data_IF_652576057833
#
_entry.id   IF_652576057833
#
_cell.length_a   1.000
_cell.length_b   1.000
_cell.length_c   1.000
_cell.angle_alpha   90.00
_cell.angle_beta   90.00
_cell.angle_gamma   90.00
#
_symmetry.space_group_name_H-M   'P 1'
#
loop_
_entity.id
_entity.type
_entity.pdbx_description
1 polymer ?
#
# COMPACT_ATOMS: atom_id res chain seq x y z
N UNK A 1 1.80 -21.82 36.79
CA UNK A 1 0.73 -21.39 36.46
C UNK A 1 1.22 -19.92 35.76
N UNK A 2 0.77 -19.35 34.39
CA UNK A 2 0.96 -18.54 33.42
C UNK A 2 0.29 -17.66 33.73
N UNK A 3 0.45 -16.36 33.58
CA UNK A 3 -0.34 -15.24 33.83
C UNK A 3 -0.13 -14.36 32.57
N UNK A 4 -1.05 -13.51 32.38
CA UNK A 4 -1.14 -12.33 30.87
C UNK A 4 -0.07 -11.74 30.93
N UNK A 5 0.71 -11.94 29.78
CA UNK A 5 2.31 -11.00 29.98
C UNK A 5 2.05 -9.74 29.44
N UNK A 6 0.78 -8.95 29.42
CA UNK A 6 0.02 -7.96 29.42
C UNK A 6 -0.43 -6.92 30.38
N UNK A 7 -1.30 -7.84 31.52
CA UNK A 7 -1.16 -6.79 32.79
C UNK A 7 -0.44 -7.92 34.27
N UNK A 8 0.23 -9.07 34.00
CA UNK A 8 0.60 -10.28 34.96
C UNK A 8 -0.49 -10.29 36.14
N UNK A 9 -1.78 -9.87 36.06
CA UNK A 9 -2.46 -9.91 37.08
C UNK A 9 -3.40 -11.16 36.89
N UNK A 10 -3.97 -11.61 35.55
CA UNK A 10 -4.84 -13.13 35.20
C UNK A 10 -4.51 -13.82 34.61
N UNK A 11 -4.62 -15.09 34.67
CA UNK A 11 -4.45 -16.38 33.79
C UNK A 11 -5.03 -15.87 32.07
N UNK A 12 -4.06 -15.94 31.08
CA UNK A 12 -4.30 -15.80 29.53
C UNK A 12 -5.21 -16.84 29.23
N UNK A 13 -6.05 -16.01 28.57
CA UNK A 13 -7.22 -17.00 27.97
C UNK A 13 -7.25 -16.89 26.52
N UNK A 14 -6.40 -16.17 25.49
CA UNK A 14 -6.11 -16.12 24.37
C UNK A 14 -4.98 -15.82 24.22
N UNK A 15 -4.49 -15.86 22.69
CA UNK A 15 -3.31 -15.85 22.18
C UNK A 15 -2.92 -14.82 20.80
N UNK A 16 -2.15 -14.29 20.97
CA UNK A 16 -1.65 -13.26 19.62
C UNK A 16 -1.14 -14.47 18.87
N UNK A 17 -2.04 -14.62 17.46
CA UNK A 17 -1.17 -15.27 16.32
C UNK A 17 0.17 -14.35 15.84
N UNK A 18 0.84 -13.12 16.22
CA UNK A 18 1.39 -12.48 15.47
C UNK A 18 2.84 -12.64 16.31
N UNK A 19 2.75 -12.47 17.70
CA UNK A 19 3.75 -12.94 18.43
C UNK A 19 3.69 -13.88 19.82
N UNK A 20 2.65 -14.36 19.47
CA UNK A 20 2.50 -15.42 20.22
C UNK A 20 2.09 -15.20 21.87
N UNK A 21 2.19 -13.79 21.97
CA UNK A 21 2.09 -13.56 23.54
C UNK A 21 0.36 -14.02 23.90
N UNK A 22 0.23 -14.31 25.20
CA UNK A 22 -0.67 -15.14 26.23
C UNK A 22 -1.13 -13.72 26.81
N UNK A 23 -2.33 -13.42 26.59
CA UNK A 23 -3.45 -12.62 27.39
C UNK A 23 -4.39 -12.54 27.89
N UNK A 24 -5.22 -12.08 28.88
CA UNK A 24 -6.28 -12.71 29.58
C UNK A 24 -7.83 -11.80 29.11
N UNK A 25 -7.78 -10.67 28.55
CA UNK A 25 -8.72 -10.42 27.64
C UNK A 25 -8.89 -9.10 26.31
N UNK A 26 -9.48 -8.54 25.49
CA UNK A 26 -10.08 -7.87 24.59
C UNK A 26 -9.04 -6.54 25.24
N UNK A 27 -9.14 -6.14 26.50
CA UNK A 27 -8.70 -5.06 26.97
C UNK A 27 -7.07 -4.96 27.20
N UNK A 28 -6.33 -6.27 27.21
CA UNK A 28 -5.07 -6.44 27.00
C UNK A 28 -4.37 -6.83 25.90
N UNK A 29 -5.50 -7.41 24.80
CA UNK A 29 -5.41 -7.29 23.31
C UNK A 29 -4.92 -5.97 22.81
N UNK A 30 -5.52 -4.92 23.43
CA UNK A 30 -5.76 -3.65 22.43
C UNK A 30 -4.24 -2.88 23.72
N UNK A 31 -4.35 -2.82 24.60
CA UNK A 31 -3.08 -2.41 25.20
C UNK A 31 -2.28 -3.37 24.63
N UNK A 32 -2.00 -4.26 24.06
CA UNK A 32 -0.84 -5.31 23.35
C UNK A 32 -0.61 -4.43 22.16
N UNK A 33 -1.42 -4.17 21.08
CA UNK A 33 -1.35 -4.21 19.60
C UNK A 33 -0.91 -3.05 19.42
N UNK A 34 -0.99 -1.84 19.83
CA UNK A 34 -0.32 -0.35 20.39
C UNK A 34 1.37 -0.94 20.28
N UNK A 35 1.22 -1.97 20.78
CA UNK A 35 3.42 -2.08 21.03
C UNK A 35 3.19 -3.67 20.58
N UNK A 36 2.58 -4.16 20.01
CA UNK A 36 2.58 -5.54 18.92
C UNK A 36 2.56 -4.76 17.61
N UNK A 37 3.92 -5.45 17.14
CA UNK A 37 4.38 -5.09 15.79
C UNK A 37 3.51 -5.61 14.61
N UNK A 38 2.28 -5.18 14.78
CA UNK A 38 1.03 -5.57 13.69
C UNK A 38 1.23 -4.40 13.26
N UNK A 39 2.55 -4.03 12.59
CA UNK A 39 2.31 -3.64 11.39
C UNK A 39 1.77 -5.24 10.01
N UNK A 40 1.21 -4.65 9.68
CA UNK A 40 0.57 -5.49 8.53
C UNK A 40 0.72 -6.91 8.55
N UNK A 41 -0.60 -7.36 8.38
CA UNK A 41 -0.39 -8.90 7.92
C UNK A 41 0.08 -9.20 6.33
N UNK A 42 0.97 -8.03 6.16
CA UNK A 42 1.96 -8.09 4.39
C UNK A 42 3.07 -7.41 4.80
N UNK A 43 4.44 -8.47 4.88
CA UNK A 43 5.42 -8.03 4.90
C UNK A 43 5.78 -6.83 3.82
N UNK A 44 6.08 -5.59 4.65
CA UNK A 44 6.65 -3.85 3.98
C UNK A 44 7.65 -4.76 2.73
N UNK A 45 8.13 -5.46 2.79
CA UNK A 45 9.60 -6.06 1.93
C UNK A 45 8.78 -7.08 0.90
N UNK A 46 7.65 -7.75 1.01
CA UNK A 46 6.64 -7.72 -0.11
C UNK A 46 5.92 -6.35 -1.01
N UNK A 47 5.83 -5.73 -0.20
CA UNK A 47 5.13 -4.46 -0.61
C UNK A 47 6.09 -3.58 -1.32
N UNK A 48 7.18 -3.73 -2.12
CA UNK A 48 8.31 -3.07 -2.65
C UNK A 48 7.76 -2.40 -3.89
N UNK A 49 6.50 -3.20 -4.19
CA UNK A 49 5.72 -2.56 -5.67
C UNK A 49 4.71 -1.72 -5.87
N UNK A 50 4.25 -1.78 -4.24
CA UNK A 50 2.94 -0.48 -3.89
C UNK A 50 3.77 0.56 -3.96
N UNK A 51 2.95 1.60 -4.45
CA UNK A 51 3.15 3.04 -4.27
C UNK A 51 2.74 4.08 -3.27
N UNK A 52 3.06 4.32 -2.11
CA UNK A 52 2.17 4.93 -0.62
C UNK A 52 1.31 6.09 -1.31
N UNK A 53 -0.05 6.41 -1.00
CA UNK A 53 -0.98 7.13 -1.17
C UNK A 53 -0.52 8.47 -1.12
N UNK A 54 0.40 8.95 -0.37
CA UNK A 54 1.13 10.44 -0.71
C UNK A 54 1.59 10.48 -1.65
N UNK A 55 2.23 9.77 -1.85
CA UNK A 55 3.10 9.72 -3.87
C UNK A 55 1.62 9.72 -4.62
N UNK A 56 0.70 8.87 -4.60
CA UNK A 56 -0.21 8.91 -5.54
C UNK A 56 -1.11 9.83 -5.15
N UNK A 57 -1.23 11.12 -4.64
CA UNK A 57 -1.46 12.25 -4.57
C UNK A 57 -1.09 13.39 -5.56
N UNK A 58 0.47 13.04 -5.48
CA UNK A 58 1.29 14.23 -6.21
C UNK A 58 0.93 13.38 -7.84
N UNK A 59 0.41 12.76 -7.94
CA UNK A 59 0.15 12.78 -9.35
C UNK A 59 -1.31 13.61 -10.11
N UNK A 60 -2.11 13.82 -8.80
CA UNK A 60 -3.03 14.68 -8.82
C UNK A 60 -3.03 16.65 -9.28
N UNK A 61 -1.49 16.48 -8.48
CA UNK A 61 -1.24 18.02 -9.13
C UNK A 61 -0.35 18.46 -10.31
N UNK A 62 -0.03 17.44 -11.08
CA UNK A 62 0.76 17.70 -12.45
C UNK A 62 -0.44 17.56 -13.02
N UNK A 63 -0.19 18.82 -13.96
CA UNK A 63 -0.46 19.44 -15.30
C UNK A 63 -0.52 18.49 -16.27
N UNK A 64 0.73 17.82 -16.27
CA UNK A 64 0.89 16.73 -17.51
C UNK A 64 0.08 16.00 -17.56
N UNK A 65 -0.25 15.33 -16.74
CA UNK A 65 -1.18 14.16 -16.43
C UNK A 65 -2.32 14.39 -16.26
N UNK A 66 -2.71 15.46 -15.92
CA UNK A 66 -3.67 16.32 -16.06
C UNK A 66 -4.67 16.32 -17.39
N UNK A 67 -3.50 16.76 -18.47
CA UNK A 67 -3.70 16.81 -19.60
C UNK A 67 -3.78 15.64 -20.75
N UNK A 68 -2.72 14.89 -20.48
CA UNK A 68 -2.88 13.60 -20.71
C UNK A 68 -4.19 12.87 -20.24
N UNK A 69 -5.01 13.12 -19.62
CA UNK A 69 -6.32 12.26 -18.76
C UNK A 69 -6.76 13.13 -19.20
N UNK A 70 -7.09 14.17 -20.45
CA UNK A 70 -8.28 15.10 -21.05
C UNK A 70 -8.77 13.78 -21.78
N UNK A 71 -7.68 12.84 -22.57
CA UNK A 71 -7.96 12.01 -23.45
C UNK A 71 -8.89 10.44 -23.09
N UNK A 72 -10.01 10.90 -23.95
CA UNK A 72 -10.90 10.13 -23.31
C UNK A 72 -10.89 8.65 -23.80
N UNK A 73 -10.05 8.52 -24.67
CA UNK A 73 -9.45 7.15 -24.85
C UNK A 73 -8.77 6.81 -23.74
N UNK A 74 -7.64 7.31 -23.10
CA UNK A 74 -6.83 6.89 -22.36
C UNK A 74 -7.84 6.76 -21.14
N UNK A 75 -8.81 7.45 -20.49
CA UNK A 75 -9.66 6.70 -19.49
C UNK A 75 -10.38 5.51 -19.45
N UNK A 76 -10.38 5.60 -21.00
CA UNK A 76 -11.22 4.38 -21.13
C UNK A 76 -10.19 2.89 -20.69
N UNK A 77 -8.94 2.98 -21.71
CA UNK A 77 -8.21 2.22 -21.54
C UNK A 77 -8.24 1.94 -19.66
N UNK A 78 -7.84 3.20 -19.39
CA UNK A 78 -7.57 2.34 -17.26
C UNK A 78 -8.72 2.10 -16.65
N UNK A 79 -9.89 2.24 -16.88
CA UNK A 79 -11.08 1.48 -16.70
C UNK A 79 -11.43 0.10 -17.67
N UNK A 80 -10.88 -0.30 -18.41
CA UNK A 80 -10.50 -1.39 -19.13
C UNK A 80 -9.60 -2.04 -18.14
N UNK A 81 -8.35 -1.52 -17.94
CA UNK A 81 -7.48 -2.14 -17.10
C UNK A 81 -8.19 -2.63 -15.48
N UNK A 82 -8.20 -1.36 -14.83
CA UNK A 82 -8.64 -1.59 -13.78
C UNK A 82 -9.69 -2.70 -13.36
N UNK A 83 -11.10 -2.63 -14.35
CA UNK A 83 -12.19 -3.51 -14.83
C UNK A 83 -11.81 -4.97 -15.08
N UNK A 84 -10.75 -5.28 -15.51
CA UNK A 84 -10.54 -6.40 -16.76
C UNK A 84 -10.66 -7.79 -15.42
N UNK A 85 -11.19 -8.58 -15.92
CA UNK A 85 -11.43 -10.41 -15.28
C UNK A 85 -9.68 -10.55 -15.39
N UNK A 86 -8.65 -10.38 -16.10
CA UNK A 86 -7.81 -10.98 -16.64
C UNK A 86 -6.92 -9.60 -16.21
N UNK A 87 -6.23 -9.33 -15.36
CA UNK A 87 -5.46 -7.52 -15.40
C UNK A 87 -4.06 -8.06 -15.96
N UNK A 88 -3.41 -9.59 -15.78
CA UNK A 88 -2.48 -9.65 -16.78
C UNK A 88 -2.51 -9.09 -18.33
N UNK A 89 -3.14 -9.91 -18.75
CA UNK A 89 -3.55 -9.45 -20.35
C UNK A 89 -3.89 -8.02 -20.45
N UNK A 90 -4.88 -7.86 -19.59
CA UNK A 90 -5.49 -6.30 -20.09
C UNK A 90 -3.97 -5.37 -20.27
N UNK A 91 -3.39 -5.58 -18.88
CA UNK A 91 -2.26 -4.67 -18.58
C UNK A 91 -1.09 -4.72 -20.27
N UNK A 92 -1.02 -5.94 -20.50
CA UNK A 92 -0.18 -6.33 -21.29
C UNK A 92 -0.78 -5.63 -22.73
N UNK A 93 -2.15 -5.80 -22.76
CA UNK A 93 -2.36 -4.64 -24.18
C UNK A 93 -2.73 -3.20 -23.84
N UNK A 94 -2.95 -2.83 -22.75
CA UNK A 94 -2.58 -1.23 -22.33
C UNK A 94 -1.22 -0.62 -23.01
N UNK A 95 0.05 -1.90 -22.47
CA UNK A 95 1.39 -1.17 -22.69
C UNK A 95 2.02 -1.30 -24.07
N UNK A 96 0.91 -1.74 -24.72
CA UNK A 96 1.20 -1.77 -26.40
C UNK A 96 0.90 -0.35 -27.06
N UNK A 97 -0.55 0.52 -26.28
CA UNK A 97 -0.57 1.99 -26.62
C UNK A 97 -0.03 2.76 -26.18
N UNK A 98 0.34 3.59 -27.25
CA UNK A 98 1.75 4.79 -26.79
C UNK A 98 1.18 5.92 -25.72
N UNK A 99 -0.07 6.06 -26.08
CA UNK A 99 -0.71 6.88 -25.19
C UNK A 99 -0.94 6.76 -23.90
N UNK A 100 -0.93 4.88 -23.41
CA UNK A 100 -1.08 4.53 -22.00
C UNK A 100 0.44 4.58 -21.72
N UNK A 101 1.56 4.04 -22.48
CA UNK A 101 3.11 4.16 -22.05
C UNK A 101 3.22 5.67 -21.87
N UNK A 102 3.14 6.39 -22.36
CA UNK A 102 3.54 7.70 -22.17
C UNK A 102 2.77 8.59 -20.42
N UNK A 103 1.04 8.10 -20.26
CA UNK A 103 0.71 8.29 -18.95
C UNK A 103 1.47 7.81 -18.31
N UNK A 104 2.50 6.55 -18.25
CA UNK A 104 2.92 5.59 -17.13
C UNK A 104 3.92 5.70 -16.76
N UNK A 105 5.21 6.10 -18.00
CA UNK A 105 6.00 7.01 -17.86
C UNK A 105 6.01 8.53 -17.15
N UNK A 106 5.11 9.03 -17.15
CA UNK A 106 4.75 10.17 -16.59
C UNK A 106 4.16 9.97 -15.20
N UNK A 107 3.94 9.10 -14.96
CA UNK A 107 3.48 8.67 -13.15
C UNK A 107 4.60 8.03 -12.68
N UNK A 108 5.63 7.30 -13.36
CA UNK A 108 6.55 7.08 -12.57
C UNK A 108 7.34 7.79 -12.61
N UNK A 109 8.02 8.71 -13.40
CA UNK A 109 8.32 9.99 -12.91
C UNK A 109 8.64 10.94 -11.77
N UNK A 110 7.03 11.16 -11.76
CA UNK A 110 6.66 11.78 -10.11
C UNK A 110 6.79 10.83 -9.05
N UNK A 111 6.54 9.40 -9.26
CA UNK A 111 6.93 8.58 -8.07
C UNK A 111 8.00 7.99 -7.71
N UNK A 112 8.72 8.78 -9.20
CA UNK A 112 10.70 8.38 -8.60
C UNK A 112 11.09 10.10 -7.90
N UNK A 113 10.58 10.71 -8.59
CA UNK A 113 11.58 12.17 -8.43
C UNK A 113 10.88 12.68 -6.88
N UNK A 114 9.51 11.96 -6.13
CA UNK A 114 9.20 12.25 -5.24
C UNK A 114 9.95 11.04 -4.02
N UNK A 115 10.58 10.47 -4.19
CA UNK A 115 11.36 9.50 -3.69
C UNK A 115 13.47 9.93 -3.33
N UNK A 116 13.78 10.73 -4.09
CA UNK A 116 14.89 11.36 -4.12
C UNK A 116 14.25 12.92 -2.91
N UNK A 117 13.72 13.08 -3.18
CA UNK A 117 13.31 14.38 -1.80
C UNK A 117 12.96 14.12 -0.67
N UNK A 118 12.99 12.81 -0.64
CA UNK A 118 12.88 12.74 0.83
C UNK A 118 14.41 11.34 1.45
N UNK A 119 15.35 11.30 0.96
CA UNK A 119 16.19 11.08 1.37
C UNK A 119 17.02 12.57 0.71
N UNK A 120 17.25 13.42 1.58
CA UNK A 120 18.18 14.13 2.36
C UNK A 120 19.35 14.12 3.97
N UNK A 121 19.99 13.87 3.83
CA UNK A 121 20.75 13.33 5.23
C UNK A 121 20.67 14.23 5.71
N UNK A 122 20.15 14.29 7.45
CA UNK A 122 21.19 15.47 8.28
C UNK A 122 20.85 14.38 9.80
#
# INVERSE_FOLDING_TARGET
MQLCNVCCEQTPKYRCPTCEIRYCSLGCYKKHKEACGVEDLLHEDDIIDKVPLQRLQLLGQSNELRDLLCNPHLRQLLRSVDGAQRKDEAMKAAMQEPLFVEFSDQCLKLVEDGATALTNPQ
#
